data_IF_462644699303
#
_entry.id   IF_462644699303
#
_cell.length_a   1.000
_cell.length_b   1.000
_cell.length_c   1.000
_cell.angle_alpha   90.00
_cell.angle_beta   90.00
_cell.angle_gamma   90.00
#
_symmetry.space_group_name_H-M   'P 1'
#
loop_
_entity.id
_entity.type
_entity.pdbx_description
1 polymer ?
#
# COMPACT_ATOMS: atom_id res chain seq x y z
N UNK A 1 -4.21 -28.44 -11.68
CA UNK A 1 -3.57 -27.60 -12.01
C UNK A 1 -4.07 -26.11 -12.35
N UNK A 2 -5.16 -26.63 -11.50
CA UNK A 2 -6.22 -25.40 -11.81
C UNK A 2 -5.77 -24.09 -11.03
N UNK A 3 -5.31 -24.47 -9.48
CA UNK A 3 -5.01 -22.59 -8.86
C UNK A 3 -3.79 -21.92 -9.27
N UNK A 4 -2.61 -22.14 -10.23
CA UNK A 4 -1.80 -21.63 -10.89
C UNK A 4 -2.62 -20.80 -12.17
N UNK A 5 -3.38 -21.41 -13.06
CA UNK A 5 -4.36 -20.62 -13.62
C UNK A 5 -5.08 -19.44 -13.08
N UNK A 6 -5.69 -20.13 -12.36
CA UNK A 6 -7.04 -18.76 -11.55
C UNK A 6 -6.06 -17.62 -10.89
N UNK A 7 -4.64 -18.07 -10.49
CA UNK A 7 -4.00 -16.71 -9.71
C UNK A 7 -3.68 -16.28 -10.70
N UNK A 8 -2.92 -16.37 -11.71
CA UNK A 8 -2.44 -15.26 -12.92
C UNK A 8 -3.34 -14.96 -13.85
N UNK A 9 -4.47 -15.42 -14.09
CA UNK A 9 -6.06 -15.03 -14.87
C UNK A 9 -5.99 -13.79 -13.54
N UNK A 10 -6.49 -13.62 -12.47
CA UNK A 10 -6.53 -12.47 -11.28
C UNK A 10 -5.28 -11.69 -11.03
N UNK A 11 -4.15 -11.81 -11.33
CA UNK A 11 -3.24 -10.62 -11.53
C UNK A 11 -3.27 -10.48 -12.13
N UNK A 12 -3.48 -11.03 -13.69
CA UNK A 12 -3.31 -10.45 -14.98
C UNK A 12 -4.94 -9.20 -14.70
N UNK A 13 -6.07 -9.46 -14.54
CA UNK A 13 -7.13 -8.91 -13.99
C UNK A 13 -7.00 -7.62 -13.12
N UNK A 14 -6.26 -7.25 -12.14
CA UNK A 14 -5.52 -6.63 -11.34
C UNK A 14 -4.93 -5.78 -11.88
N UNK A 15 -3.88 -6.31 -12.67
CA UNK A 15 -2.99 -5.03 -13.55
C UNK A 15 -3.91 -4.47 -14.76
N UNK A 16 -4.45 -4.76 -15.23
CA UNK A 16 -5.45 -4.04 -16.23
C UNK A 16 -6.52 -3.27 -15.25
N UNK A 17 -7.25 -3.60 -14.21
CA UNK A 17 -7.33 -2.68 -13.30
C UNK A 17 -6.56 -1.31 -12.60
N UNK A 18 -5.52 -1.77 -12.13
CA UNK A 18 -4.60 -0.84 -12.14
C UNK A 18 -4.20 0.40 -13.46
N UNK A 19 -4.50 -0.06 -14.68
CA UNK A 19 -3.92 0.81 -15.89
C UNK A 19 -5.23 1.65 -15.92
N UNK A 20 -6.33 1.36 -15.16
CA UNK A 20 -7.36 2.29 -15.78
C UNK A 20 -7.93 3.44 -14.07
N UNK A 21 -6.97 3.78 -13.39
CA UNK A 21 -6.89 4.38 -12.43
C UNK A 21 -6.65 6.06 -13.16
N UNK A 22 -6.90 7.43 -12.66
CA UNK A 22 -6.62 8.18 -13.28
C UNK A 22 -4.99 9.13 -13.18
N UNK A 23 -4.77 9.78 -14.17
CA UNK A 23 -3.08 10.10 -13.79
C UNK A 23 -3.14 11.03 -12.28
N UNK A 24 -3.89 11.40 -11.44
CA UNK A 24 -3.82 12.03 -10.61
C UNK A 24 -3.26 10.66 -9.27
N UNK A 25 -3.47 9.48 -9.80
CA UNK A 25 -3.48 8.28 -8.68
C UNK A 25 -1.79 7.55 -9.21
N UNK A 26 -1.00 8.37 -10.26
CA UNK A 26 -0.10 7.42 -10.03
C UNK A 26 1.16 8.88 -9.63
N UNK A 27 0.37 10.01 -9.57
CA UNK A 27 0.97 10.88 -9.19
C UNK A 27 1.38 11.62 -8.17
N UNK A 28 0.18 10.77 -7.01
CA UNK A 28 -0.02 10.97 -5.91
C UNK A 28 0.91 9.43 -4.93
N UNK A 29 0.59 8.77 -5.66
CA UNK A 29 0.98 7.60 -5.35
C UNK A 29 2.47 6.98 -4.50
N UNK A 30 3.40 7.70 -5.04
CA UNK A 30 4.46 7.18 -4.44
C UNK A 30 5.00 8.22 -3.58
N UNK A 31 4.18 9.36 -3.15
CA UNK A 31 4.26 10.33 -1.89
C UNK A 31 3.44 9.54 -0.97
N UNK A 32 2.35 8.93 -1.20
CA UNK A 32 1.37 8.52 -0.34
C UNK A 32 2.36 7.13 0.44
N UNK A 33 2.79 5.86 -0.71
CA UNK A 33 3.98 5.14 -0.38
C UNK A 33 5.22 5.48 0.71
N UNK A 34 5.76 6.46 0.12
CA UNK A 34 6.82 6.73 0.83
C UNK A 34 6.63 7.49 2.28
N UNK A 35 5.96 8.50 2.16
CA UNK A 35 5.01 8.53 3.54
C UNK A 35 4.90 7.59 4.56
N UNK A 36 3.99 6.34 4.22
CA UNK A 36 3.68 5.09 4.71
C UNK A 36 4.83 3.87 5.29
N UNK A 37 6.22 4.44 4.40
CA UNK A 37 7.17 4.05 5.29
C UNK A 37 7.75 4.31 5.92
N UNK A 38 8.27 5.83 6.26
CA UNK A 38 8.20 6.58 6.73
C UNK A 38 8.25 6.50 8.38
N UNK A 39 6.76 6.56 8.50
CA UNK A 39 6.15 6.10 9.84
C UNK A 39 5.87 4.85 10.21
N UNK A 40 6.60 3.98 9.43
CA UNK A 40 5.60 2.38 9.52
C UNK A 40 7.75 1.87 10.10
N UNK A 41 7.82 2.82 11.50
CA UNK A 41 8.87 2.13 12.46
C UNK A 41 8.33 1.54 13.56
N UNK A 42 9.44 0.55 14.05
CA UNK A 42 9.12 -0.02 15.27
C UNK A 42 8.79 0.61 16.50
N UNK A 43 9.70 1.68 16.65
CA UNK A 43 9.60 2.55 17.40
C UNK A 43 8.33 3.69 17.42
N UNK A 44 7.52 4.01 16.23
CA UNK A 44 6.43 4.62 16.25
C UNK A 44 5.28 4.45 16.84
N UNK A 45 5.18 4.67 17.98
CA UNK A 45 3.89 3.99 18.96
C UNK A 45 2.30 4.52 18.52
N UNK A 46 3.31 5.61 17.26
CA UNK A 46 1.15 6.48 17.35
C UNK A 46 0.62 5.57 15.70
N UNK A 47 1.69 4.63 15.31
CA UNK A 47 1.01 3.52 14.42
C UNK A 47 0.76 2.77 14.42
N UNK A 48 0.77 2.30 15.92
CA UNK A 48 0.43 0.79 16.16
C UNK A 48 -0.72 0.92 17.32
N UNK A 49 -1.74 0.62 17.30
CA UNK A 49 -2.40 -0.56 16.28
C UNK A 49 -2.65 0.11 14.93
N UNK A 50 -3.14 1.22 15.16
CA UNK A 50 -3.77 1.99 13.40
C UNK A 50 -3.57 3.57 14.51
N UNK A 51 -3.33 3.97 12.88
CA UNK A 51 -2.68 5.72 13.58
C UNK A 51 -4.15 6.46 13.73
N UNK A 52 -4.57 7.33 14.86
CA UNK A 52 -5.24 7.90 14.97
C UNK A 52 -5.71 9.14 14.04
N UNK A 53 -7.19 9.63 13.56
CA UNK A 53 -7.34 10.51 12.54
C UNK A 53 -6.43 11.53 12.58
N UNK A 54 -6.11 12.33 13.88
CA UNK A 54 -5.36 13.45 13.81
C UNK A 54 -3.73 13.25 13.18
N UNK A 55 -3.41 11.90 13.24
CA UNK A 55 -2.15 11.98 12.62
C UNK A 55 -2.34 11.50 11.36
N UNK A 56 -3.54 10.77 10.69
CA UNK A 56 -3.83 11.16 9.39
C UNK A 56 -4.13 12.24 8.23
N UNK A 57 -4.67 12.87 9.67
CA UNK A 57 -5.25 14.13 8.75
C UNK A 57 -3.93 15.13 8.84
N UNK A 58 -2.78 14.92 9.34
CA UNK A 58 -0.99 15.32 9.36
C UNK A 58 -0.35 14.48 8.00
N UNK A 59 -0.30 13.58 7.73
CA UNK A 59 0.18 12.96 7.17
C UNK A 59 -0.08 13.49 5.57
N UNK A 60 -1.76 13.47 5.79
CA UNK A 60 -2.61 14.57 4.45
C UNK A 60 -1.92 15.62 3.80
N UNK A 61 -1.49 16.41 4.59
CA UNK A 61 -1.34 17.94 4.89
C UNK A 61 0.06 17.76 4.70
N UNK A 62 0.97 17.06 4.76
CA UNK A 62 2.38 16.82 4.69
C UNK A 62 2.93 15.89 3.22
N UNK A 63 2.19 15.28 2.59
CA UNK A 63 1.92 14.32 1.56
C UNK A 63 1.10 15.48 -0.01
N UNK A 64 0.47 16.63 0.66
CA UNK A 64 -0.53 17.38 -0.07
C UNK A 64 1.09 18.89 -0.12
N UNK A 65 1.89 18.77 0.99
CA UNK A 65 2.95 19.90 0.57
C UNK A 65 3.94 19.70 -0.29
N UNK A 66 4.24 18.38 0.01
CA UNK A 66 5.41 18.22 -0.42
C UNK A 66 5.05 18.01 -2.11
N UNK A 67 3.77 17.08 -2.44
CA UNK A 67 3.22 17.27 -3.80
C UNK A 67 3.30 18.67 -4.43
N UNK A 68 2.88 20.12 -3.81
CA UNK A 68 2.94 21.28 -3.78
C UNK A 68 4.04 22.02 -4.29
N UNK A 69 5.14 21.44 -3.32
CA UNK A 69 6.57 22.11 -3.74
C UNK A 69 7.36 21.18 -4.88
N UNK A 70 7.35 19.94 -4.73
CA UNK A 70 7.83 19.12 -6.15
C UNK A 70 7.18 19.65 -7.34
N UNK A 71 6.16 20.06 -7.25
CA UNK A 71 4.59 20.66 -8.43
C UNK A 71 5.35 22.31 -8.95
N UNK A 72 5.78 23.14 -8.05
CA UNK A 72 6.18 24.48 -7.86
C UNK A 72 7.75 24.71 -8.83
N UNK A 73 8.43 23.63 -8.40
CA UNK A 73 9.71 23.79 -8.28
C UNK A 73 10.12 22.98 -9.92
N UNK A 74 8.50 22.40 -10.35
CA UNK A 74 8.83 21.73 -11.86
C UNK A 74 8.20 23.07 -12.86
N UNK A 75 7.44 23.72 -12.13
CA UNK A 75 6.72 24.97 -12.78
C UNK A 75 7.18 26.03 -13.15
N UNK A 76 8.35 26.32 -12.21
CA UNK A 76 9.65 26.85 -12.26
C UNK A 76 10.62 26.65 -13.55
N UNK A 77 10.27 25.64 -13.43
CA UNK A 77 11.78 24.74 -14.46
C UNK A 77 10.86 24.93 -16.02
N UNK A 78 9.77 25.21 -16.30
CA UNK A 78 8.89 25.06 -17.46
C UNK A 78 7.64 25.63 -17.49
N UNK A 79 7.72 27.02 -18.37
CA UNK A 79 6.61 27.79 -18.42
C UNK A 79 5.16 27.27 -18.98
N UNK A 80 4.41 28.08 -18.24
CA UNK A 80 2.61 28.26 -18.36
C UNK A 80 1.91 26.69 -18.60
N UNK A 81 1.56 26.33 -17.01
CA UNK A 81 0.62 25.81 -17.31
C UNK A 81 -0.71 26.13 -16.07
N UNK A 82 -1.79 26.73 -17.05
CA UNK A 82 -3.16 27.40 -16.01
C UNK A 82 -3.83 26.16 -15.51
N UNK A 83 -3.42 25.34 -14.74
CA UNK A 83 -3.77 24.52 -14.05
C UNK A 83 -4.41 24.62 -12.24
N UNK A 84 -3.86 25.61 -11.91
CA UNK A 84 -3.46 25.90 -11.01
C UNK A 84 -3.94 26.52 -9.39
N UNK A 85 -5.90 26.40 -10.24
CA UNK A 85 -6.70 27.52 -9.10
C UNK A 85 -8.13 26.67 -8.74
N UNK A 86 -8.43 25.23 -9.15
CA UNK A 86 -9.39 24.59 -8.66
C UNK A 86 -9.22 23.23 -7.45
N UNK A 87 -7.87 22.81 -7.72
CA UNK A 87 -7.93 21.57 -6.85
C UNK A 87 -7.73 21.25 -5.06
N UNK A 88 -7.42 23.21 -4.62
CA UNK A 88 -7.04 22.89 -3.05
C UNK A 88 -8.06 22.05 -2.21
N UNK A 89 -9.41 21.85 -2.77
CA UNK A 89 -10.02 21.12 -1.75
C UNK A 89 -10.13 19.34 -1.77
N UNK A 90 -10.46 19.00 -3.50
CA UNK A 90 -10.48 17.30 -3.85
C UNK A 90 -8.81 17.05 -3.05
N UNK A 91 -7.41 17.81 -3.35
CA UNK A 91 -6.41 17.02 -3.03
C UNK A 91 -6.06 15.73 -1.91
N UNK A 92 -7.07 16.74 -1.02
CA UNK A 92 -6.72 15.94 0.36
C UNK A 92 -7.78 15.05 0.63
N UNK A 93 -8.93 14.99 0.03
CA UNK A 93 -9.94 14.26 0.69
C UNK A 93 -9.16 13.10 -0.57
N UNK A 94 -8.56 12.76 -1.43
CA UNK A 94 -8.46 11.35 -2.23
C UNK A 94 -6.78 11.42 -1.55
N UNK A 95 -5.91 12.23 -1.10
CA UNK A 95 -4.99 12.10 -0.72
C UNK A 95 -5.08 10.99 0.71
N UNK A 96 -6.49 11.17 1.21
CA UNK A 96 -6.50 10.57 2.53
C UNK A 96 -7.10 9.33 2.28
N UNK A 97 -7.70 9.16 1.80
CA UNK A 97 -8.34 7.98 0.71
C UNK A 97 -7.11 6.79 0.44
N UNK A 98 -6.16 7.43 -0.38
CA UNK A 98 -5.19 6.53 -1.05
C UNK A 98 -4.28 6.58 0.36
N UNK A 99 -4.27 6.96 1.34
CA UNK A 99 -3.05 7.08 2.71
C UNK A 99 -3.59 5.52 3.37
N UNK A 100 -5.35 6.14 3.43
CA UNK A 100 -5.87 4.55 4.62
C UNK A 100 -5.96 3.31 3.48
N UNK A 101 -5.93 3.79 2.34
CA UNK A 101 -5.86 2.31 1.35
C UNK A 101 -4.68 1.36 1.73
N UNK A 102 -3.87 2.30 1.25
CA UNK A 102 -2.10 1.66 1.89
C UNK A 102 -1.90 1.21 2.69
N UNK A 103 -2.09 1.91 3.88
CA UNK A 103 -2.21 1.27 5.36
C UNK A 103 -2.95 0.05 5.56
N UNK A 104 -4.24 0.04 5.15
CA UNK A 104 -5.21 -1.02 5.16
C UNK A 104 -4.06 -2.67 4.70
N UNK A 105 -3.75 -1.76 3.35
CA UNK A 105 -3.06 -2.92 1.97
C UNK A 105 -1.59 -3.49 3.17
N UNK A 106 -0.98 -2.61 3.57
CA UNK A 106 0.28 -3.19 4.21
C UNK A 106 -0.12 -3.84 5.80
N UNK A 107 -1.07 -3.89 6.19
CA UNK A 107 -1.70 -4.61 7.21
C UNK A 107 -2.23 -5.56 6.99
N UNK A 108 -3.02 -5.65 6.10
CA UNK A 108 -3.16 -7.46 4.74
C UNK A 108 -2.06 -7.61 4.07
N UNK A 109 -1.10 -7.37 4.11
CA UNK A 109 0.10 -8.06 3.16
C UNK A 109 1.20 -8.53 4.32
N UNK A 110 0.66 -8.12 5.99
CA UNK A 110 1.58 -8.34 7.00
C UNK A 110 0.60 -9.93 7.46
N UNK A 111 -0.45 -9.96 7.61
CA UNK A 111 -1.41 -10.75 7.92
C UNK A 111 -1.14 -12.21 7.21
N UNK A 112 -1.33 -11.97 6.02
CA UNK A 112 -1.15 -12.52 5.11
C UNK A 112 0.42 -13.92 4.90
N UNK A 113 1.55 -12.75 5.17
CA UNK A 113 2.43 -13.42 5.48
C UNK A 113 2.76 -14.11 6.95
N UNK A 114 2.01 -13.92 8.18
CA UNK A 114 1.82 -14.53 9.39
C UNK A 114 0.65 -16.27 8.86
N UNK A 115 -0.32 -16.22 8.11
CA UNK A 115 -0.77 -17.04 7.69
C UNK A 115 0.01 -18.42 7.22
N UNK A 116 0.85 -17.83 5.88
CA UNK A 116 1.92 -18.74 5.18
C UNK A 116 3.02 -18.99 6.46
N UNK A 117 2.91 -18.24 7.46
CA UNK A 117 4.56 -19.12 8.74
C UNK A 117 3.05 -20.07 9.43
N UNK A 118 1.64 -19.95 9.73
CA UNK A 118 1.17 -20.29 10.70
C UNK A 118 0.90 -21.97 10.04
N UNK A 119 1.67 -22.46 9.60
CA UNK A 119 1.73 -23.66 9.65
C UNK A 119 2.16 -24.49 10.66
N UNK A 120 1.35 -24.44 11.75
CA UNK A 120 1.58 -25.02 12.77
C UNK A 120 1.52 -26.53 12.91
N UNK A 121 2.60 -26.78 13.28
CA UNK A 121 2.81 -28.35 13.44
C UNK A 121 1.57 -29.06 13.34
N UNK A 122 1.11 -29.98 12.13
CA UNK A 122 0.56 -30.84 12.21
C UNK A 122 0.85 -32.24 12.68
N UNK A 123 0.43 -32.91 13.60
CA UNK A 123 0.46 -33.92 14.37
C UNK A 123 -0.42 -34.68 13.60
N UNK A 124 0.07 -36.05 12.87
CA UNK A 124 -1.04 -36.57 12.20
C UNK A 124 -0.23 -37.97 11.16
N UNK A 125 0.13 -38.86 11.58
CA UNK A 125 -1.04 -39.83 12.14
C UNK A 125 -0.75 -41.33 11.05
N UNK A 126 -0.19 -42.05 11.28
CA UNK A 126 -0.29 -43.67 10.58
C UNK A 126 0.25 -44.03 9.14
N UNK A 127 1.37 -45.03 9.39
CA UNK A 127 1.71 -45.44 8.23
C UNK A 127 3.44 -46.22 8.94
N UNK A 128 3.54 -47.01 9.55
CA UNK A 128 3.47 -48.53 8.53
C UNK A 128 4.24 -48.89 7.99
N UNK A 129 5.02 -49.18 8.24
CA UNK A 129 6.69 -50.40 6.99
C UNK A 129 7.92 -49.39 7.98
N UNK A 130 8.76 -50.25 8.31
CA UNK A 130 8.91 -51.61 8.62
C UNK A 130 10.56 -51.89 7.64
N UNK A 131 11.76 -51.53 8.22
CA UNK A 131 12.81 -52.46 7.61
C UNK A 131 13.95 -51.86 8.29
N UNK A 132 14.51 -53.15 9.16
CA UNK A 132 15.65 -53.42 9.68
C UNK A 132 16.93 -52.84 9.07
N UNK A 133 18.32 -52.86 8.91
CA UNK A 133 19.62 -52.69 8.69
C UNK A 133 20.48 -52.64 9.96
N UNK A 134 20.90 -53.67 9.73
CA UNK A 134 21.82 -53.94 10.99
C UNK A 134 23.38 -52.90 11.18
#
# INVERSE_FOLDING_TARGET
MDNIYYDNYMYYCEQEAEKMYPEIYYKLSPYVKRKCEEYDNEYNQMMNPFPNRELINRMAEEIEEEYNNDYEDLKKLGENNNLTRQRRGFGRDLITILLLGELLGRRRRRGRRRRRRRRPFGYGGYGGYGSPFY
#
